data_IF_446967101879
#
_entry.id   IF_446967101879
#
_cell.length_a   1.000
_cell.length_b   1.000
_cell.length_c   1.000
_cell.angle_alpha   90.00
_cell.angle_beta   90.00
_cell.angle_gamma   90.00
#
_symmetry.space_group_name_H-M   'P 1'
#
loop_
_entity.id
_entity.type
_entity.pdbx_description
1 polymer ?
#
# COMPACT_ATOMS: atom_id res chain seq x y z
N UNK A 1 -0.19 -7.54 18.63
CA UNK A 1 1.13 -7.57 18.51
C UNK A 1 1.75 -7.73 20.13
N UNK A 2 2.79 -8.85 20.49
CA UNK A 2 3.30 -9.72 21.73
C UNK A 2 4.43 -8.83 21.60
N UNK A 3 5.07 -8.20 22.38
CA UNK A 3 6.79 -7.28 22.70
C UNK A 3 7.23 -8.67 23.71
N UNK A 4 7.81 -9.27 23.35
CA UNK A 4 8.58 -10.14 24.73
C UNK A 4 9.65 -9.70 25.32
N UNK A 5 9.51 -9.78 26.29
CA UNK A 5 10.49 -9.03 27.53
C UNK A 5 11.61 -9.91 27.89
N UNK A 6 11.29 -11.18 27.45
CA UNK A 6 12.58 -12.20 28.07
C UNK A 6 13.54 -12.19 27.22
N UNK A 7 14.66 -11.91 27.45
CA UNK A 7 15.93 -12.17 26.32
C UNK A 7 15.74 -13.41 25.31
N UNK A 8 16.04 -13.50 24.59
CA UNK A 8 16.12 -14.66 23.33
C UNK A 8 16.92 -15.47 23.93
N UNK A 9 17.35 -16.81 24.38
CA UNK A 9 17.65 -17.89 24.82
C UNK A 9 19.20 -17.98 24.03
N UNK A 10 19.23 -17.52 22.43
CA UNK A 10 20.33 -17.55 21.79
C UNK A 10 20.35 -16.19 20.99
N UNK A 11 21.54 -15.93 20.57
CA UNK A 11 21.75 -14.50 19.76
C UNK A 11 20.89 -14.35 19.03
N UNK A 12 19.94 -13.57 18.92
CA UNK A 12 18.92 -13.59 18.00
C UNK A 12 19.41 -11.96 17.15
N UNK A 13 18.99 -12.31 15.92
CA UNK A 13 18.98 -10.98 14.61
C UNK A 13 17.93 -10.77 14.27
N UNK A 14 17.37 -8.97 13.94
CA UNK A 14 16.09 -8.54 13.43
C UNK A 14 15.82 -9.57 12.13
N UNK A 15 14.66 -9.91 12.10
CA UNK A 15 14.52 -10.23 10.65
C UNK A 15 14.43 -9.39 9.16
N UNK A 16 14.49 -7.68 9.98
CA UNK A 16 14.62 -7.12 8.45
C UNK A 16 15.51 -5.98 8.59
N UNK A 17 16.27 -6.09 9.63
CA UNK A 17 17.55 -5.02 9.95
C UNK A 17 18.86 -5.96 10.55
N UNK A 18 18.82 -6.98 10.44
CA UNK A 18 19.72 -8.07 10.57
C UNK A 18 20.48 -7.76 12.19
N UNK A 19 20.46 -6.51 12.86
CA UNK A 19 20.86 -6.09 13.50
C UNK A 19 20.26 -6.98 14.95
N UNK A 20 21.79 -7.49 15.65
CA UNK A 20 21.55 -7.84 17.08
C UNK A 20 20.05 -7.35 17.90
N UNK A 21 19.79 -8.67 18.41
CA UNK A 21 17.92 -8.02 18.99
C UNK A 21 18.71 -8.06 20.70
N UNK A 22 18.82 -7.24 21.34
CA UNK A 22 18.57 -6.41 22.31
C UNK A 22 17.05 -6.80 23.76
N UNK A 23 17.33 -6.96 24.68
CA UNK A 23 16.07 -7.34 25.91
C UNK A 23 14.71 -6.15 25.16
N UNK A 24 13.37 -7.17 25.00
CA UNK A 24 12.44 -6.22 24.51
C UNK A 24 12.86 -6.61 23.06
N UNK A 25 11.76 -7.51 22.36
CA UNK A 25 11.64 -7.62 21.11
C UNK A 25 10.17 -8.44 20.58
N UNK A 26 9.55 -7.30 19.29
CA UNK A 26 8.57 -7.88 18.76
C UNK A 26 8.56 -9.44 17.84
N UNK A 27 7.58 -10.10 18.15
CA UNK A 27 7.51 -11.77 17.38
C UNK A 27 6.54 -11.83 16.48
N UNK A 28 6.59 -12.20 15.86
CA UNK A 28 5.36 -12.54 14.68
C UNK A 28 5.12 -13.92 15.20
N UNK A 29 3.50 -13.87 15.66
CA UNK A 29 3.06 -14.90 16.31
C UNK A 29 2.92 -16.63 15.37
N UNK A 30 3.30 -16.03 14.13
CA UNK A 30 2.19 -17.37 12.90
C UNK A 30 4.04 -18.04 12.53
N UNK A 31 4.85 -16.93 12.55
CA UNK A 31 6.27 -16.97 11.41
C UNK A 31 7.42 -17.29 12.35
N UNK A 32 7.18 -17.02 13.80
CA UNK A 32 8.05 -16.99 14.67
C UNK A 32 9.40 -15.96 14.11
N UNK A 33 9.34 -14.99 13.53
CA UNK A 33 10.18 -13.96 13.00
C UNK A 33 10.33 -12.79 14.27
N UNK A 34 11.58 -12.35 14.50
CA UNK A 34 11.36 -11.31 15.58
C UNK A 34 11.96 -10.23 15.10
N UNK A 35 11.85 -9.15 15.83
CA UNK A 35 11.98 -7.55 15.25
C UNK A 35 12.82 -6.61 16.42
N UNK A 36 13.21 -6.10 15.99
CA UNK A 36 14.16 -5.42 16.94
C UNK A 36 12.71 -4.45 17.80
N UNK A 37 11.85 -3.54 17.09
CA UNK A 37 10.92 -2.54 17.14
C UNK A 37 9.46 -3.10 16.29
N UNK A 38 8.30 -2.20 16.46
CA UNK A 38 7.32 -2.01 15.92
C UNK A 38 7.71 -1.77 14.64
N UNK A 39 8.46 -0.90 14.02
CA UNK A 39 8.81 -0.43 13.09
C UNK A 39 9.33 -1.02 11.88
N UNK A 40 10.47 -1.79 12.21
CA UNK A 40 11.01 -3.10 11.65
C UNK A 40 9.73 -4.12 11.57
N UNK A 41 9.18 -4.45 12.27
CA UNK A 41 8.17 -5.60 12.00
C UNK A 41 6.95 -4.54 11.24
N UNK A 42 6.87 -3.59 11.46
CA UNK A 42 5.57 -3.45 10.19
C UNK A 42 6.43 -3.27 8.72
N UNK A 43 7.29 -2.80 8.20
CA UNK A 43 7.70 -2.62 7.11
C UNK A 43 8.56 -4.76 6.77
N UNK A 44 8.70 -5.84 7.85
CA UNK A 44 8.52 -7.26 7.68
C UNK A 44 7.08 -7.42 7.19
N UNK A 45 6.51 -7.39 7.81
CA UNK A 45 4.65 -7.49 7.47
C UNK A 45 4.61 -6.43 6.23
N UNK A 46 5.52 -5.51 5.91
CA UNK A 46 4.53 -5.12 4.64
C UNK A 46 5.71 -5.94 3.21
N UNK A 47 6.50 -6.01 3.54
CA UNK A 47 7.03 -7.12 2.75
C UNK A 47 6.67 -8.64 2.34
N UNK A 48 6.22 -8.68 3.60
CA UNK A 48 6.07 -10.69 3.94
C UNK A 48 4.38 -10.45 2.41
N UNK A 49 3.67 -9.48 3.54
CA UNK A 49 1.96 -9.09 2.35
C UNK A 49 2.33 -8.82 0.75
N UNK A 50 3.56 -8.11 0.20
CA UNK A 50 3.56 -8.09 -1.04
C UNK A 50 4.48 -8.91 -1.72
N UNK A 51 5.24 -10.27 -1.36
CA UNK A 51 5.67 -11.30 -1.31
C UNK A 51 4.63 -12.40 -1.49
N UNK A 52 3.33 -12.32 -0.10
CA UNK A 52 2.60 -13.46 -0.41
C UNK A 52 1.23 -13.35 -1.29
N UNK A 53 0.98 -12.46 -2.31
CA UNK A 53 0.45 -12.83 -3.05
C UNK A 53 0.58 -13.43 -3.97
N UNK A 54 -0.36 -14.09 -4.12
CA UNK A 54 -0.21 -15.69 -5.18
C UNK A 54 -0.28 -15.22 -6.44
N UNK A 55 0.64 -14.99 -7.25
CA UNK A 55 -0.19 -14.81 -8.78
C UNK A 55 -1.19 -16.21 -8.92
N UNK A 56 -2.07 -15.89 -9.51
CA UNK A 56 -3.07 -17.05 -9.73
C UNK A 56 -2.08 -17.61 -11.29
N UNK A 57 -1.10 -18.73 -10.98
CA UNK A 57 -0.86 -19.39 -11.87
C UNK A 57 0.20 -20.03 -11.90
N UNK A 58 1.25 -20.43 -10.52
CA UNK A 58 2.32 -20.77 -10.65
C UNK A 58 2.37 -21.44 -9.37
N UNK A 59 1.87 -22.55 -9.70
CA UNK A 59 2.89 -23.93 -9.08
C UNK A 59 4.32 -23.95 -9.03
N UNK A 60 5.34 -23.58 -8.33
CA UNK A 60 6.60 -24.44 -8.09
C UNK A 60 7.76 -23.44 -7.27
N UNK A 61 8.21 -23.56 -6.21
CA UNK A 61 9.22 -23.05 -5.46
C UNK A 61 10.60 -23.27 -5.83
N UNK A 62 11.43 -22.33 -6.76
CA UNK A 62 12.81 -22.61 -6.69
C UNK A 62 13.27 -21.00 -6.19
N UNK A 63 14.43 -21.62 -5.37
CA UNK A 63 15.14 -20.26 -5.06
C UNK A 63 16.37 -19.25 -5.54
N UNK A 64 15.75 -18.69 -6.40
CA UNK A 64 16.15 -17.76 -7.10
C UNK A 64 15.68 -16.66 -8.04
N UNK A 65 14.61 -16.13 -7.15
CA UNK A 65 13.67 -15.04 -7.71
C UNK A 65 13.83 -13.19 -7.46
N UNK A 66 14.86 -12.56 -6.67
CA UNK A 66 14.78 -11.42 -6.62
C UNK A 66 14.76 -10.58 -7.82
N UNK A 67 15.28 -10.86 -8.49
CA UNK A 67 14.85 -9.94 -9.89
C UNK A 67 13.31 -10.42 -10.69
N UNK A 68 13.13 -11.50 -10.83
CA UNK A 68 11.75 -11.80 -11.19
C UNK A 68 10.38 -10.83 -10.13
N UNK A 69 11.00 -11.55 -9.26
CA UNK A 69 9.50 -10.55 -7.58
C UNK A 69 9.86 -8.94 -7.98
N UNK A 70 11.39 -8.29 -8.34
CA UNK A 70 11.54 -6.85 -8.81
C UNK A 70 10.74 -6.41 -9.94
N UNK A 71 10.90 -7.17 -10.95
CA UNK A 71 10.27 -7.24 -12.46
C UNK A 71 8.96 -7.26 -12.09
N UNK A 72 8.19 -8.66 -11.38
CA UNK A 72 7.07 -8.30 -11.20
C UNK A 72 6.61 -7.22 -10.12
N UNK A 73 7.14 -7.08 -9.31
CA UNK A 73 6.31 -5.45 -8.72
C UNK A 73 6.80 -4.41 -9.47
N UNK A 74 7.54 -3.83 -10.18
CA UNK A 74 7.38 -2.91 -11.17
C UNK A 74 6.06 -3.20 -12.09
N UNK A 75 6.01 -3.93 -12.96
CA UNK A 75 4.68 -4.44 -13.68
C UNK A 75 3.35 -4.37 -12.82
N UNK A 76 3.59 -4.33 -11.23
CA UNK A 76 1.91 -4.47 -10.93
C UNK A 76 2.04 -2.63 -10.52
N UNK A 77 3.02 -2.26 -10.13
CA UNK A 77 3.40 -0.87 -9.72
C UNK A 77 2.74 -0.33 -10.84
N UNK A 78 3.10 -0.23 -11.97
CA UNK A 78 2.78 0.36 -13.15
C UNK A 78 0.99 -0.07 -13.58
N UNK A 79 0.72 -1.12 -13.37
CA UNK A 79 -0.62 -1.20 -13.23
C UNK A 79 -1.85 -0.22 -12.77
N UNK A 80 -0.98 -0.65 -10.91
CA UNK A 80 -1.76 -0.25 -10.01
C UNK A 80 -1.43 1.86 -10.31
N UNK A 81 -0.50 2.14 -10.91
CA UNK A 81 -0.43 3.59 -11.23
C UNK A 81 -1.22 4.12 -12.80
N UNK A 82 -1.65 3.18 -12.98
CA UNK A 82 -2.21 3.19 -14.86
C UNK A 82 -3.85 3.24 -13.89
N UNK A 83 -4.14 2.52 -13.61
CA UNK A 83 -5.76 2.63 -12.74
C UNK A 83 -5.86 3.20 -11.86
N UNK A 84 -4.91 4.14 -10.98
CA UNK A 84 -4.92 5.02 -10.48
C UNK A 84 -5.33 6.92 -11.36
N UNK A 85 -4.70 6.62 -12.47
CA UNK A 85 -4.75 7.48 -13.53
C UNK A 85 -5.51 8.08 -14.13
N UNK A 86 -6.14 6.81 -14.87
CA UNK A 86 -7.43 6.71 -15.55
C UNK A 86 -8.58 7.00 -14.37
N UNK A 87 -8.54 6.80 -13.12
CA UNK A 87 -9.75 6.72 -11.70
C UNK A 87 -9.56 8.19 -11.66
N UNK A 88 -8.41 9.00 -11.36
CA UNK A 88 -8.18 10.40 -11.11
C UNK A 88 -8.81 11.47 -12.55
N UNK A 89 -8.50 10.74 -13.87
CA UNK A 89 -8.93 11.48 -14.96
C UNK A 89 -10.53 11.55 -15.17
N UNK A 90 -10.83 10.56 -15.18
CA UNK A 90 -12.81 10.40 -14.70
C UNK A 90 -12.83 11.50 -13.79
N UNK A 91 -12.74 11.28 -12.69
CA UNK A 91 -12.96 11.67 -11.21
C UNK A 91 -13.03 13.49 -11.82
N UNK A 92 -12.03 14.01 -12.24
CA UNK A 92 -11.56 15.59 -12.93
C UNK A 92 -12.47 15.82 -13.58
N UNK A 93 -12.81 14.68 -14.76
CA UNK A 93 -13.96 15.28 -15.87
C UNK A 93 -15.00 15.17 -15.37
N UNK A 94 -15.58 14.09 -14.08
CA UNK A 94 -17.09 14.34 -13.81
C UNK A 94 -17.22 15.74 -12.83
N UNK A 95 -16.06 16.25 -12.27
CA UNK A 95 -16.27 17.32 -11.56
C UNK A 95 -16.35 18.71 -12.34
N UNK A 96 -15.64 18.76 -13.30
CA UNK A 96 -15.13 19.52 -14.28
C UNK A 96 -16.98 19.73 -15.01
N UNK A 97 -17.50 18.71 -15.54
CA UNK A 97 -18.93 18.49 -16.23
C UNK A 97 -19.90 19.15 -15.13
N UNK A 98 -20.03 18.86 -13.49
CA UNK A 98 -20.92 19.04 -12.83
C UNK A 98 -20.78 20.80 -12.05
N UNK A 99 -19.71 21.17 -12.12
CA UNK A 99 -19.23 22.54 -12.07
C UNK A 99 -19.47 23.53 -13.23
N UNK A 100 -19.65 23.11 -14.11
CA UNK A 100 -19.91 23.55 -15.75
C UNK A 100 -21.24 23.85 -15.66
N UNK A 101 -22.28 22.49 -15.42
CA UNK A 101 -23.45 22.90 -15.44
C UNK A 101 -24.16 23.27 -14.36
N UNK A 102 -23.83 23.88 -12.99
CA UNK A 102 -24.01 24.43 -11.76
C UNK A 102 -23.82 25.52 -12.31
N UNK A 103 -22.54 26.02 -12.92
CA UNK A 103 -22.35 27.33 -13.26
C UNK A 103 -23.35 28.24 -14.38
N UNK A 104 -23.91 27.53 -15.74
CA UNK A 104 -24.69 27.92 -16.52
C UNK A 104 -26.24 27.73 -15.93
N UNK A 105 -26.36 26.80 -14.94
CA UNK A 105 -27.72 26.97 -14.40
C UNK A 105 -27.87 27.92 -13.09
N UNK A 106 -27.32 28.25 -12.34
CA UNK A 106 -26.86 29.41 -11.66
C UNK A 106 -26.99 30.64 -12.38
N UNK A 107 -26.95 31.01 -14.00
CA UNK A 107 -26.44 32.00 -14.82
C UNK A 107 -27.54 32.02 -15.23
N UNK A 108 -28.28 30.86 -15.79
CA UNK A 108 -29.94 31.23 -16.52
C UNK A 108 -30.80 31.85 -15.01
N UNK A 109 -30.71 31.37 -14.48
CA UNK A 109 -31.49 31.70 -12.65
C UNK A 109 -31.38 33.22 -12.97
N UNK A 110 -30.05 33.69 -12.60
CA UNK A 110 -30.01 35.06 -12.71
C UNK A 110 -30.43 36.05 -13.64
N UNK A 111 -30.40 35.36 -14.95
CA UNK A 111 -30.53 36.28 -16.18
C UNK A 111 -32.24 36.38 -16.07
N UNK A 112 -32.76 35.36 -15.87
CA UNK A 112 -34.79 35.61 -16.08
C UNK A 112 -35.31 36.08 -14.74
N UNK A 113 -34.33 36.21 -13.29
CA UNK A 113 -34.60 37.47 -12.25
C UNK A 113 -34.79 38.89 -13.12
N UNK A 114 -34.06 39.08 -13.38
CA UNK A 114 -33.94 40.63 -14.19
C UNK A 114 -34.85 41.04 -15.49
N UNK A 115 -35.22 40.00 -15.76
CA UNK A 115 -36.49 40.69 -16.89
C UNK A 115 -37.94 40.90 -16.34
N UNK A 116 -38.47 41.30 -15.43
CA UNK A 116 -39.48 41.71 -14.49
C UNK A 116 -39.41 43.00 -14.54
N UNK A 117 -39.14 44.44 -15.61
CA UNK A 117 -39.25 45.82 -14.87
C UNK A 117 -39.74 46.37 -16.58
#
# INVERSE_FOLDING_TARGET
MLVNHEPPLCAATCSTCSRSIRSGYVRHVRTQQRYCDYDCYRRGEFTTFLMQWPLPGRTEPAAGNVEAAARSMIETLAVLSAISCWSCTIQTWTFARALTGAYLDGRDLITTEGGDT
#
